data_IF_564891257093
#
_entry.id   IF_564891257093
#
_cell.length_a   1.000
_cell.length_b   1.000
_cell.length_c   1.000
_cell.angle_alpha   90.00
_cell.angle_beta   90.00
_cell.angle_gamma   90.00
#
_symmetry.space_group_name_H-M   'P 1'
#
loop_
_entity.id
_entity.type
_entity.pdbx_description
1 polymer ?
#
# COMPACT_ATOMS: atom_id res chain seq x y z
N UNK A 1 -19.38 -29.92 5.26
CA UNK A 1 -18.06 -29.90 4.91
C UNK A 1 -17.82 -28.37 3.87
N UNK A 2 -18.00 -28.21 2.72
CA UNK A 2 -17.91 -26.75 1.43
C UNK A 2 -18.12 -25.48 2.78
N UNK A 3 -19.09 -25.45 3.74
CA UNK A 3 -19.13 -24.31 4.60
C UNK A 3 -17.99 -24.19 5.66
N UNK A 4 -17.66 -25.21 6.38
CA UNK A 4 -16.37 -25.06 6.84
C UNK A 4 -15.15 -24.55 6.30
N UNK A 5 -14.82 -24.99 5.41
CA UNK A 5 -14.00 -24.48 4.29
C UNK A 5 -13.81 -23.02 3.86
N UNK A 6 -15.13 -22.45 3.83
CA UNK A 6 -14.91 -21.52 3.19
C UNK A 6 -15.25 -20.28 4.84
N UNK A 7 -15.61 -20.58 5.78
CA UNK A 7 -15.51 -20.24 7.12
C UNK A 7 -13.91 -19.86 7.51
N UNK A 8 -13.41 -21.20 7.31
CA UNK A 8 -12.11 -21.03 7.45
C UNK A 8 -11.03 -20.16 6.73
N UNK A 9 -11.47 -20.21 5.38
CA UNK A 9 -10.60 -19.32 4.54
C UNK A 9 -10.53 -17.89 4.74
N UNK A 10 -12.41 -17.62 5.07
CA UNK A 10 -12.76 -16.16 5.45
C UNK A 10 -11.77 -15.71 6.74
N UNK A 11 -12.00 -16.31 7.44
CA UNK A 11 -10.85 -16.37 9.03
C UNK A 11 -9.55 -16.29 8.75
N UNK A 12 -8.72 -16.76 7.80
CA UNK A 12 -7.81 -17.22 7.69
C UNK A 12 -7.03 -15.39 6.87
N UNK A 13 -7.92 -15.27 5.90
CA UNK A 13 -8.15 -13.87 4.97
C UNK A 13 -8.33 -12.97 5.30
N UNK A 14 -9.51 -12.61 6.50
CA UNK A 14 -9.39 -11.38 7.34
C UNK A 14 -8.25 -10.94 8.36
N UNK A 15 -7.67 -12.20 9.13
CA UNK A 15 -6.48 -12.00 9.75
C UNK A 15 -5.42 -11.46 9.21
N UNK A 16 -5.02 -11.89 7.85
CA UNK A 16 -3.90 -11.77 7.10
C UNK A 16 -4.66 -10.31 6.57
N UNK A 17 -5.63 -10.00 6.37
CA UNK A 17 -5.48 -8.45 5.63
C UNK A 17 -5.68 -7.42 6.80
N UNK A 18 -6.12 -7.62 7.83
CA UNK A 18 -6.17 -6.82 9.18
C UNK A 18 -4.61 -6.62 9.64
N UNK A 19 -3.86 -7.48 9.78
CA UNK A 19 -2.28 -8.04 10.34
C UNK A 19 -1.83 -6.91 9.33
N UNK A 20 -1.89 -7.00 7.92
CA UNK A 20 -1.09 -6.10 7.20
C UNK A 20 -1.70 -5.19 6.65
N UNK A 21 -2.94 -4.89 6.75
CA UNK A 21 -3.16 -3.12 7.13
C UNK A 21 -2.91 -2.35 8.80
N UNK A 22 -2.38 -3.18 9.42
CA UNK A 22 -1.86 -2.87 10.82
C UNK A 22 0.21 -2.45 10.49
N UNK A 23 0.62 -3.02 10.03
CA UNK A 23 1.86 -3.05 9.69
C UNK A 23 2.28 -1.61 8.14
N UNK A 24 0.98 -1.29 7.58
CA UNK A 24 1.14 -0.11 6.64
C UNK A 24 0.87 0.96 7.68
N UNK A 25 0.09 0.49 8.58
CA UNK A 25 0.01 1.94 9.56
C UNK A 25 1.09 2.40 10.14
N UNK A 26 1.61 1.17 10.67
CA UNK A 26 3.13 1.29 11.19
C UNK A 26 4.21 2.23 10.54
N UNK A 27 4.18 2.11 9.23
CA UNK A 27 4.93 2.85 7.91
C UNK A 27 4.39 4.19 8.29
N UNK A 28 3.16 4.45 8.07
CA UNK A 28 2.14 5.60 8.02
C UNK A 28 2.63 6.22 9.26
N UNK A 29 2.63 5.85 10.38
CA UNK A 29 3.65 6.76 12.36
C UNK A 29 4.21 6.72 11.78
N UNK A 30 4.97 5.92 11.16
CA UNK A 30 6.44 6.54 11.37
C UNK A 30 6.82 6.92 10.27
N UNK A 31 6.15 7.52 9.03
CA UNK A 31 6.24 9.07 8.48
C UNK A 31 5.73 9.95 8.85
N UNK A 32 5.30 9.91 10.12
CA UNK A 32 4.48 10.85 10.78
C UNK A 32 3.20 11.53 10.05
N UNK A 33 2.58 10.71 9.32
CA UNK A 33 1.33 10.77 8.42
C UNK A 33 0.05 10.54 8.57
N UNK A 34 0.21 9.75 9.88
CA UNK A 34 -0.93 9.43 10.75
C UNK A 34 -1.88 10.38 11.56
N UNK A 35 -1.67 11.74 11.41
CA UNK A 35 -2.66 13.29 12.17
C UNK A 35 -2.16 13.99 11.03
N UNK A 36 -3.35 14.91 10.99
CA UNK A 36 -3.42 15.85 10.09
C UNK A 36 -2.90 16.89 10.62
N UNK A 37 -1.93 17.81 10.12
CA UNK A 37 -1.38 18.92 11.18
C UNK A 37 -1.57 20.13 10.32
N UNK A 38 -1.71 21.18 11.29
CA UNK A 38 -2.23 22.52 10.70
C UNK A 38 -1.57 23.35 9.56
N UNK A 39 -2.14 23.38 8.85
CA UNK A 39 -1.30 24.38 7.32
C UNK A 39 -0.84 23.47 6.02
N UNK A 40 -1.54 21.52 5.89
CA UNK A 40 -0.97 21.57 5.19
C UNK A 40 -1.95 19.83 4.84
N UNK A 41 -2.76 19.83 4.39
CA UNK A 41 -3.05 18.19 3.64
C UNK A 41 -2.54 17.56 3.10
N UNK A 42 -1.24 17.19 3.53
CA UNK A 42 -0.44 16.12 2.76
C UNK A 42 -0.98 14.70 2.54
N UNK A 43 -1.31 14.78 1.30
CA UNK A 43 -1.78 13.51 0.65
C UNK A 43 -0.74 12.14 0.57
N UNK A 44 -1.02 11.14 0.48
CA UNK A 44 0.32 9.93 0.72
C UNK A 44 -0.31 8.66 0.17
N UNK A 45 0.13 8.29 -0.95
CA UNK A 45 -0.33 7.15 -1.79
C UNK A 45 0.58 6.21 -1.29
N UNK A 46 -0.11 4.96 -1.60
CA UNK A 46 0.31 3.98 -0.51
C UNK A 46 0.18 2.72 -2.24
N UNK A 47 1.61 2.61 -3.23
CA UNK A 47 1.71 1.81 -4.06
C UNK A 47 1.51 0.29 -3.71
N UNK A 48 0.78 -0.70 -3.73
CA UNK A 48 0.73 -1.95 -3.78
C UNK A 48 0.67 -2.70 -4.84
N UNK A 49 1.26 -3.60 -4.86
CA UNK A 49 1.53 -5.11 -5.79
C UNK A 49 1.74 -6.09 -5.07
N UNK A 50 1.39 -7.37 -6.31
CA UNK A 50 1.46 -8.42 -6.18
C UNK A 50 -0.39 -9.34 -6.14
N UNK A 51 0.22 -10.60 -6.43
CA UNK A 51 -1.02 -11.40 -7.22
C UNK A 51 -2.40 -11.58 -5.77
N UNK A 52 -1.54 -11.40 -4.93
CA UNK A 52 -2.81 -11.29 -3.50
C UNK A 52 -3.67 -10.11 -3.39
N UNK A 53 -2.95 -9.06 -3.11
CA UNK A 53 -3.91 -7.84 -3.02
C UNK A 53 -4.54 -7.80 -4.82
N UNK A 54 -4.05 -8.01 -5.99
CA UNK A 54 -4.34 -7.75 -7.12
C UNK A 54 -5.47 -9.17 -7.36
N UNK A 55 -5.46 -9.81 -7.35
CA UNK A 55 -6.70 -11.07 -7.57
C UNK A 55 -7.74 -11.39 -6.15
N UNK A 56 -7.33 -11.21 -5.47
CA UNK A 56 -8.20 -11.61 -4.08
C UNK A 56 -8.79 -10.28 -3.44
N UNK A 57 -10.18 -10.03 -4.33
CA UNK A 57 -10.67 -9.18 -3.64
C UNK A 57 -11.29 -8.38 -2.31
N UNK A 58 -11.67 -10.14 -1.94
CA UNK A 58 -12.43 -9.73 -0.43
C UNK A 58 -10.99 -9.36 0.44
N UNK A 59 -9.58 -9.53 0.46
CA UNK A 59 -8.77 -9.62 1.21
C UNK A 59 -7.89 -8.07 0.95
N UNK A 60 -8.60 -7.65 -0.39
CA UNK A 60 -7.73 -5.93 -0.67
C UNK A 60 -8.97 -5.28 0.08
N UNK A 61 -10.46 -5.47 0.27
CA UNK A 61 -11.35 -5.04 0.61
C UNK A 61 -10.99 -4.92 2.40
N UNK A 62 -10.97 -5.72 2.91
CA UNK A 62 -10.99 -6.58 4.11
C UNK A 62 -9.80 -5.60 4.49
N UNK A 63 -8.82 -5.74 3.68
CA UNK A 63 -6.78 -4.61 4.17
C UNK A 63 -7.50 -3.49 4.56
N UNK A 64 -7.93 -2.46 3.07
CA UNK A 64 -8.32 -1.16 3.17
C UNK A 64 -9.24 -0.51 3.84
N UNK A 65 -10.49 -1.14 4.67
CA UNK A 65 -11.10 -1.17 5.11
C UNK A 65 -10.86 -1.16 6.67
N UNK A 66 -9.73 -1.99 7.27
CA UNK A 66 -9.08 -2.24 8.22
C UNK A 66 -8.23 -1.42 8.29
N UNK A 67 -7.43 -0.81 7.30
CA UNK A 67 -6.44 0.45 7.21
C UNK A 67 -7.04 1.46 7.74
N UNK A 68 -8.22 2.06 6.99
CA UNK A 68 -9.32 3.41 7.17
C UNK A 68 -9.78 3.38 8.64
N UNK A 69 -10.07 1.87 9.06
CA UNK A 69 -11.20 1.79 10.94
C UNK A 69 -9.50 2.12 11.55
N UNK A 70 -7.99 1.77 10.80
CA UNK A 70 -7.20 2.01 12.28
C UNK A 70 -6.67 3.44 12.13
N UNK A 71 -7.05 4.32 11.02
CA UNK A 71 -6.58 5.34 10.53
C UNK A 71 -7.85 6.82 11.36
N UNK A 72 -9.13 6.21 11.36
CA UNK A 72 -10.12 7.03 11.39
C UNK A 72 -10.13 7.92 9.88
N UNK A 73 -11.43 8.33 9.85
CA UNK A 73 -12.18 8.93 8.76
C UNK A 73 -11.32 10.15 8.16
N UNK A 74 -11.14 11.12 9.21
CA UNK A 74 -10.54 12.36 8.45
C UNK A 74 -8.87 12.28 8.15
N UNK A 75 -7.88 11.19 8.73
CA UNK A 75 -7.04 10.93 7.91
C UNK A 75 -7.15 9.94 6.79
N UNK A 76 -7.76 9.13 6.37
CA UNK A 76 -7.96 8.44 5.99
C UNK A 76 -8.23 8.80 4.62
N UNK A 77 -8.99 9.75 4.65
CA UNK A 77 -9.07 10.57 3.40
C UNK A 77 -8.48 11.25 2.65
N UNK A 78 -6.63 11.31 3.71
CA UNK A 78 -5.18 11.81 2.61
C UNK A 78 -4.46 10.79 2.05
N UNK A 79 -5.25 9.17 2.59
CA UNK A 79 -4.28 8.01 2.14
C UNK A 79 -5.16 7.48 1.12
N UNK A 80 -4.30 6.87 -0.26
CA UNK A 80 -4.73 6.86 -1.09
C UNK A 80 -3.75 5.40 -1.25
N UNK A 81 -4.36 3.93 -1.63
CA UNK A 81 -3.96 2.85 -1.50
C UNK A 81 -3.92 2.58 -3.37
N UNK A 82 -2.78 2.64 -3.78
CA UNK A 82 -2.64 2.64 -5.57
C UNK A 82 -2.13 1.41 -5.96
N UNK A 83 -2.62 0.55 -7.09
CA UNK A 83 -2.65 -0.83 -7.63
C UNK A 83 -1.25 -0.43 -8.55
N UNK A 84 -0.13 -0.95 -7.99
CA UNK A 84 1.59 -0.61 -8.61
C UNK A 84 1.68 -2.18 -9.64
N UNK A 85 0.91 -2.45 -10.68
CA UNK A 85 1.28 -3.59 -11.50
C UNK A 85 2.64 -3.18 -12.06
N UNK A 86 3.36 -4.10 -11.67
CA UNK A 86 4.69 -4.46 -12.03
C UNK A 86 5.55 -3.64 -11.69
N UNK A 87 5.15 -2.74 -10.76
CA UNK A 87 6.01 -1.81 -10.42
C UNK A 87 7.41 -1.54 -10.63
N UNK A 88 7.99 -2.82 -9.68
CA UNK A 88 9.53 -2.65 -9.60
C UNK A 88 10.08 -3.44 -10.65
N UNK A 89 9.74 -3.28 -11.85
CA UNK A 89 10.60 -3.61 -12.93
C UNK A 89 10.99 -2.07 -13.90
N UNK A 90 9.85 -1.14 -14.07
CA UNK A 90 9.78 0.25 -14.65
C UNK A 90 10.55 0.91 -13.38
N UNK A 91 10.47 0.58 -12.40
CA UNK A 91 11.44 1.11 -10.88
C UNK A 91 12.76 0.94 -11.10
N UNK A 92 13.06 -0.23 -11.33
CA UNK A 92 14.41 -0.27 -11.13
C UNK A 92 15.43 -0.21 -12.84
N UNK A 93 14.37 -0.05 -13.24
CA UNK A 93 14.77 1.12 -15.12
C UNK A 93 15.00 2.33 -15.03
N UNK A 94 14.09 2.84 -13.89
CA UNK A 94 14.38 4.15 -13.68
C UNK A 94 15.19 4.59 -12.71
N UNK A 95 15.91 3.68 -11.74
CA UNK A 95 17.64 3.80 -11.03
C UNK A 95 18.37 3.54 -11.83
N UNK A 96 18.29 2.84 -12.93
CA UNK A 96 19.27 2.55 -13.39
C UNK A 96 19.62 3.46 -14.37
N UNK A 97 18.76 4.39 -15.31
CA UNK A 97 18.62 5.65 -15.97
C UNK A 97 19.25 6.41 -15.50
N UNK A 98 19.21 6.96 -13.50
CA UNK A 98 19.42 7.95 -13.03
C UNK A 98 20.91 7.67 -12.45
N UNK A 99 21.41 6.42 -12.80
CA UNK A 99 22.60 6.22 -12.43
C UNK A 99 23.94 5.30 -13.42
N UNK A 100 23.29 5.81 -14.47
CA UNK A 100 23.69 6.04 -15.78
C UNK A 100 25.09 6.42 -15.62
N UNK A 101 25.93 5.67 -17.16
CA UNK A 101 27.21 6.35 -16.71
C UNK A 101 27.64 7.21 -17.83
N UNK A 102 26.37 7.58 -18.80
CA UNK A 102 25.98 8.25 -19.65
C UNK A 102 25.53 9.87 -19.28
N UNK A 103 25.72 10.21 -18.08
CA UNK A 103 25.60 11.15 -17.28
C UNK A 103 26.38 12.41 -17.88
N UNK A 104 27.63 12.16 -18.39
CA UNK A 104 29.21 13.16 -18.37
C UNK A 104 28.79 13.57 -19.87
N UNK A 105 27.98 13.49 -20.75
CA UNK A 105 28.11 13.55 -22.21
C UNK A 105 27.25 14.63 -22.90
N UNK A 106 27.06 14.83 -21.87
CA UNK A 106 25.99 16.43 -22.23
C UNK A 106 26.72 17.88 -22.07
N UNK A 107 28.08 17.72 -21.30
CA UNK A 107 28.54 18.89 -21.73
C UNK A 107 30.27 18.93 -22.27
N UNK A 108 30.56 17.79 -23.13
CA UNK A 108 31.26 17.89 -23.89
C UNK A 108 30.82 18.30 -25.30
#
# INVERSE_FOLDING_TARGET
MRKAIVELCDLVSTRGARLSAAGILGIVKKLGRDAIRDGEKQKSVIALDGGLYEHYTKFRAGMESALKELLGEEVAGNILIEHSNDGSGIGAALLAASHSQYLEVEDS
#
